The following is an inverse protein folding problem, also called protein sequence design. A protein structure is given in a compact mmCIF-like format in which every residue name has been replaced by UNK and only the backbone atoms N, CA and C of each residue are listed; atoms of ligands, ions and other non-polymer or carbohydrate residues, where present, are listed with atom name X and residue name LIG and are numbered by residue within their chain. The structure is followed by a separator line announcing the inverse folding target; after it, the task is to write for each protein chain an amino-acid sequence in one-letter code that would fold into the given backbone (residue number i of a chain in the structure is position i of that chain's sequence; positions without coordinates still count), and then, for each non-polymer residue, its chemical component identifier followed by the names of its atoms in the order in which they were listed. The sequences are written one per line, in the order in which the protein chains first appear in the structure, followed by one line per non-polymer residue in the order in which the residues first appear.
data_IF_257962812905
#
_entry.id   IF_257962812905
#
_cell.length_a   1.000
_cell.length_b   1.000
_cell.length_c   1.000
_cell.angle_alpha   90.00
_cell.angle_beta   90.00
_cell.angle_gamma   90.00
#
_symmetry.space_group_name_H-M   'P 1'
#
loop_
_entity.id
_entity.type
_entity.pdbx_description
1 polymer ?
#
# COMPACT_ATOMS: atom_id res chain seq x y z
N UNK A 1 -50.76 -42.83 -8.00
CA UNK A 1 -49.13 -43.40 -7.55
C UNK A 1 -47.97 -42.68 -8.65
N UNK A 2 -47.58 -41.54 -7.80
CA UNK A 2 -46.16 -41.09 -8.34
C UNK A 2 -44.73 -41.36 -8.02
N UNK A 3 -44.01 -41.41 -8.49
CA UNK A 3 -42.86 -41.83 -8.04
C UNK A 3 -41.83 -40.34 -7.38
N UNK A 4 -41.34 -40.38 -6.11
CA UNK A 4 -40.38 -39.05 -5.72
C UNK A 4 -39.37 -39.07 -6.55
N UNK A 5 -38.66 -38.01 -7.06
CA UNK A 5 -37.37 -37.64 -7.62
C UNK A 5 -36.58 -37.57 -6.10
N UNK A 6 -35.00 -38.27 -6.34
CA UNK A 6 -34.22 -38.00 -5.21
C UNK A 6 -33.75 -36.70 -5.14
N UNK A 7 -33.57 -36.08 -4.09
CA UNK A 7 -32.63 -34.78 -3.85
C UNK A 7 -31.50 -34.52 -4.58
N UNK A 8 -31.05 -33.32 -5.30
CA UNK A 8 -29.77 -33.49 -5.09
C UNK A 8 -28.96 -32.86 -4.25
N UNK A 9 -27.93 -33.42 -3.68
CA UNK A 9 -26.70 -32.51 -2.41
C UNK A 9 -26.13 -32.06 -3.15
N UNK A 10 -26.27 -30.27 -2.51
CA UNK A 10 -24.60 -29.70 -3.28
C UNK A 10 -23.34 -30.59 -2.80
N UNK A 11 -22.42 -30.67 -3.69
CA UNK A 11 -20.75 -30.83 -3.35
C UNK A 11 -19.81 -29.66 -2.51
N UNK A 12 -19.67 -30.10 -1.24
CA UNK A 12 -18.76 -28.91 -1.09
C UNK A 12 -17.44 -28.31 -1.39
N UNK A 13 -16.86 -27.09 -1.37
CA UNK A 13 -15.79 -27.19 -1.41
C UNK A 13 -15.33 -27.32 -3.10
N UNK A 14 -15.35 -26.00 -4.05
CA UNK A 14 -14.45 -25.93 -4.95
C UNK A 14 -13.40 -24.67 -4.64
N UNK A 15 -12.85 -25.00 -3.42
CA UNK A 15 -11.59 -24.28 -3.15
C UNK A 15 -10.79 -23.44 -4.04
N UNK A 16 -11.01 -21.99 -4.33
CA UNK A 16 -10.74 -21.09 -5.09
C UNK A 16 -8.87 -21.14 -4.49
N UNK A 17 -8.14 -21.89 -5.71
CA UNK A 17 -6.90 -21.46 -5.61
C UNK A 17 -6.19 -20.17 -5.41
N UNK A 18 -5.95 -19.31 -4.40
CA UNK A 18 -5.59 -18.43 -4.25
C UNK A 18 -3.62 -18.41 -4.83
N UNK A 19 -4.13 -17.93 -6.06
CA UNK A 19 -2.35 -17.81 -6.77
C UNK A 19 -1.57 -16.68 -5.76
N UNK A 20 -0.55 -17.39 -5.06
CA UNK A 20 0.40 -15.95 -4.51
C UNK A 20 1.04 -15.30 -5.68
N UNK A 21 0.17 -14.00 -5.61
CA UNK A 21 1.29 -13.23 -6.65
C UNK A 21 2.48 -12.63 -5.81
N UNK A 22 3.73 -12.75 -6.72
CA UNK A 22 5.28 -12.55 -5.45
C UNK A 22 4.45 -11.07 -4.47
N UNK A 23 5.21 -11.37 -3.66
CA UNK A 23 4.93 -10.51 -2.35
C UNK A 23 6.01 -8.80 -2.54
N UNK A 24 5.38 -7.89 -2.94
CA UNK A 24 6.06 -6.63 -2.79
C UNK A 24 6.68 -6.54 -1.96
N UNK A 25 8.31 -6.24 -2.06
CA UNK A 25 8.67 -6.11 -0.64
C UNK A 25 8.18 -4.65 -0.47
N UNK A 26 7.74 -4.16 1.22
CA UNK A 26 6.86 -2.88 1.28
C UNK A 26 8.02 -1.61 0.73
N UNK A 27 6.71 -0.84 -0.06
CA UNK A 27 7.33 -0.15 -0.46
C UNK A 27 6.96 1.26 0.34
N UNK A 28 8.53 1.91 0.79
CA UNK A 28 9.00 2.50 1.66
C UNK A 28 8.10 4.31 0.52
N UNK A 29 7.14 4.30 0.53
CA UNK A 29 6.81 5.64 0.03
C UNK A 29 7.70 6.85 0.21
N UNK A 30 8.39 7.08 -0.99
CA UNK A 30 8.86 8.48 -1.13
C UNK A 30 7.93 9.51 -0.99
N UNK A 31 8.24 10.66 -0.37
CA UNK A 31 7.16 12.09 -0.60
C UNK A 31 8.29 12.37 -1.78
N UNK A 32 7.59 12.98 -2.59
CA UNK A 32 7.80 13.53 -3.83
C UNK A 32 7.39 15.14 -3.63
N UNK A 33 8.58 15.94 -3.73
CA UNK A 33 8.20 17.31 -2.92
C UNK A 33 7.56 18.24 -4.57
N UNK A 34 7.01 19.21 -5.35
CA UNK A 34 6.88 19.68 -6.62
C UNK A 34 6.71 20.72 -6.59
N UNK A 35 7.42 21.93 -7.38
CA UNK A 35 6.43 23.48 -7.33
C UNK A 35 5.09 23.41 -7.26
N UNK A 36 4.47 23.95 -6.51
CA UNK A 36 3.09 23.77 -6.77
C UNK A 36 3.03 24.98 -8.03
N UNK A 37 3.59 25.69 -8.43
CA UNK A 37 3.66 26.73 -9.48
C UNK A 37 4.23 26.28 -11.13
N UNK A 38 4.59 24.38 -10.87
CA UNK A 38 4.78 23.72 -11.78
C UNK A 38 4.95 22.29 -11.80
N UNK A 39 3.25 21.71 -11.87
CA UNK A 39 3.05 20.55 -11.35
C UNK A 39 3.84 19.15 -12.19
N UNK A 40 4.21 19.93 -13.16
CA UNK A 40 4.65 18.51 -14.32
C UNK A 40 6.53 18.97 -14.58
N UNK A 41 6.90 19.76 -13.79
CA UNK A 41 8.44 20.15 -13.23
C UNK A 41 9.40 18.83 -12.44
N UNK A 42 10.51 18.94 -12.02
CA UNK A 42 11.35 18.06 -11.39
C UNK A 42 10.77 18.09 -9.81
N UNK A 43 10.73 16.49 -8.97
CA UNK A 43 10.07 16.51 -7.91
C UNK A 43 11.51 16.45 -7.40
N UNK A 44 11.39 16.70 -5.97
CA UNK A 44 12.60 16.28 -4.99
C UNK A 44 12.03 15.11 -4.27
N UNK A 45 13.14 13.72 -4.26
CA UNK A 45 12.32 12.76 -3.23
C UNK A 45 13.11 13.13 -2.23
N UNK A 46 11.67 12.81 -1.36
CA UNK A 46 12.26 13.04 0.23
C UNK A 46 12.09 11.70 1.33
N UNK A 47 13.57 10.87 1.63
CA UNK A 47 13.15 9.97 2.50
C UNK A 47 12.29 9.93 3.48
N UNK A 48 11.49 9.15 3.80
CA UNK A 48 10.54 9.22 5.33
C UNK A 48 11.50 9.20 6.54
N UNK A 49 12.54 8.69 7.06
CA UNK A 49 13.64 8.78 7.82
C UNK A 49 14.22 10.29 8.08
N UNK A 50 14.72 10.60 7.02
CA UNK A 50 15.23 12.04 6.84
C UNK A 50 14.01 12.75 7.19
N UNK A 51 13.16 12.95 6.60
CA UNK A 51 12.13 13.96 7.12
C UNK A 51 11.41 13.90 9.18
N UNK A 52 11.35 13.13 9.31
CA UNK A 52 11.64 12.22 10.49
C UNK A 52 12.36 13.02 11.50
N UNK A 53 13.77 12.76 11.04
CA UNK A 53 15.03 13.69 11.97
C UNK A 53 14.84 14.85 11.38
N UNK A 54 14.91 15.50 10.36
CA UNK A 54 14.87 16.89 10.18
C UNK A 54 13.52 17.36 10.77
N UNK A 55 12.50 17.31 11.08
CA UNK A 55 10.90 17.73 12.05
C UNK A 55 11.64 17.63 13.89
N UNK A 56 12.13 16.57 13.84
CA UNK A 56 12.55 16.58 15.12
C UNK A 56 13.64 17.68 15.65
N UNK A 57 14.75 17.86 14.72
CA UNK A 57 16.11 18.62 14.75
C UNK A 57 15.23 20.19 14.91
N UNK A 58 14.49 20.37 14.04
CA UNK A 58 14.07 21.88 14.24
C UNK A 58 13.33 21.97 15.46
N UNK A 59 12.35 20.74 15.94
CA UNK A 59 11.45 21.11 17.21
C UNK A 59 12.78 21.41 18.52
N UNK A 60 13.51 20.81 18.48
CA UNK A 60 14.43 21.24 19.44
C UNK A 60 15.15 22.35 19.05
N UNK A 61 15.21 22.97 18.35
CA UNK A 61 16.15 24.09 17.89
C UNK A 61 17.28 23.54 17.16
N UNK A 62 17.75 22.51 16.86
CA UNK A 62 19.18 22.18 16.02
C UNK A 62 19.75 23.01 15.16
N UNK A 63 18.87 23.47 14.55
CA UNK A 63 19.45 24.65 13.15
C UNK A 63 19.51 25.56 13.38
N UNK A 64 20.16 26.47 14.20
CA UNK A 64 19.99 27.97 14.37
C UNK A 64 21.94 28.19 13.90
N UNK A 65 21.88 29.69 13.33
CA UNK A 65 22.68 30.00 12.83
C UNK A 65 23.78 30.40 13.36
#
# INVERSE_FOLDING_TARGET
MQPRRPSRVPSPHRARRASAGDAAAPRVALGNVRDSKDPSGPALAVRPAGWTAFVEAVRVGGFRA
#
